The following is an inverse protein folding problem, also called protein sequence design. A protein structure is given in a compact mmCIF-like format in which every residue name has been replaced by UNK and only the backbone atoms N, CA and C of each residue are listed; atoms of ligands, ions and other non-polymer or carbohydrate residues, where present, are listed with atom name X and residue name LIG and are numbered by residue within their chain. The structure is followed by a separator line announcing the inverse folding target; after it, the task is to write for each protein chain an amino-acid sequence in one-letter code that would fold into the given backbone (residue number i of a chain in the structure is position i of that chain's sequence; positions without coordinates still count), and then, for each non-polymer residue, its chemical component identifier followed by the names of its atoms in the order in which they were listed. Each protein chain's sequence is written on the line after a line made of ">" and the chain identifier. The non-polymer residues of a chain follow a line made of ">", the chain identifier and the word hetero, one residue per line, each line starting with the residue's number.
data_IF_112681966868
#
_entry.id   IF_112681966868
#
_cell.length_a   1.000
_cell.length_b   1.000
_cell.length_c   1.000
_cell.angle_alpha   90.00
_cell.angle_beta   90.00
_cell.angle_gamma   90.00
#
_symmetry.space_group_name_H-M   'P 1'
#
loop_
_entity.id
_entity.type
_entity.pdbx_description
1 polymer ?
#
# COMPACT_ATOMS: atom_id res chain seq x y z
N UNK A 1 -14.43 -8.25 10.56
CA UNK A 1 -16.10 -7.79 9.50
C UNK A 1 -15.93 -7.09 8.97
N UNK A 2 -15.54 -5.22 9.25
CA UNK A 2 -15.31 -4.73 8.37
C UNK A 2 -14.42 -4.70 7.00
N UNK A 3 -13.25 -4.94 7.37
CA UNK A 3 -12.04 -5.32 6.70
C UNK A 3 -12.54 -6.05 4.95
N UNK A 4 -13.12 -7.30 5.45
CA UNK A 4 -13.74 -8.27 4.82
C UNK A 4 -14.74 -7.84 4.01
N UNK A 5 -15.76 -6.94 4.68
CA UNK A 5 -16.94 -6.46 3.72
C UNK A 5 -16.83 -5.29 2.80
N UNK A 6 -15.85 -4.65 3.03
CA UNK A 6 -14.94 -4.01 2.10
C UNK A 6 -14.55 -4.33 1.05
N UNK A 7 -13.47 -5.68 1.29
CA UNK A 7 -12.89 -6.15 0.06
C UNK A 7 -13.67 -6.84 -0.70
N UNK A 8 -15.21 -7.35 -0.16
CA UNK A 8 -16.46 -7.92 -0.91
C UNK A 8 -16.75 -7.04 -1.90
N UNK A 9 -17.94 -5.85 -1.04
CA UNK A 9 -18.14 -4.96 -1.75
C UNK A 9 -17.63 -3.85 -2.45
N UNK A 10 -16.85 -3.40 -2.17
CA UNK A 10 -16.08 -2.31 -2.58
C UNK A 10 -15.26 -2.59 -3.77
N UNK A 11 -14.86 -3.79 -4.77
CA UNK A 11 -14.38 -4.14 -5.74
C UNK A 11 -15.58 -4.03 -7.09
N UNK A 12 -16.85 -3.92 -6.92
CA UNK A 12 -18.00 -3.75 -7.32
C UNK A 12 -18.21 -2.53 -7.90
N UNK A 13 -17.89 -1.57 -7.01
CA UNK A 13 -18.42 -0.10 -6.90
C UNK A 13 -16.78 0.67 -7.67
N UNK A 14 -15.88 0.02 -7.28
CA UNK A 14 -14.52 0.98 -8.16
C UNK A 14 -14.92 0.32 -9.35
N UNK A 15 -15.17 -1.01 -9.78
CA UNK A 15 -15.30 -1.34 -11.41
C UNK A 15 -16.34 -0.95 -11.93
N UNK A 16 -17.72 -0.52 -11.08
CA UNK A 16 -19.08 0.33 -11.54
C UNK A 16 -18.96 1.86 -12.29
N UNK A 17 -17.83 2.71 -11.16
CA UNK A 17 -17.71 3.39 -11.22
C UNK A 17 -16.30 3.76 -13.21
N UNK A 18 -15.27 2.94 -13.05
CA UNK A 18 -14.54 2.61 -14.00
C UNK A 18 -15.24 2.33 -15.28
N UNK A 19 -16.15 1.45 -15.17
CA UNK A 19 -17.06 1.24 -16.36
C UNK A 19 -17.83 2.70 -16.86
N UNK A 20 -18.66 3.20 -15.48
CA UNK A 20 -19.44 4.53 -16.14
C UNK A 20 -18.61 5.64 -16.97
N UNK A 21 -17.12 5.54 -16.10
CA UNK A 21 -15.97 6.55 -16.66
C UNK A 21 -15.99 6.22 -18.54
N UNK A 22 -15.41 5.37 -18.60
CA UNK A 22 -15.22 4.76 -19.83
C UNK A 22 -16.16 5.00 -20.77
N UNK A 23 -17.67 4.63 -20.14
CA UNK A 23 -18.25 4.97 -21.70
C UNK A 23 -18.85 6.68 -21.67
N UNK A 24 -18.37 7.09 -20.73
CA UNK A 24 -19.02 8.59 -20.62
C UNK A 24 -18.12 9.31 -21.85
N UNK A 25 -19.27 10.35 -22.50
CA UNK A 25 -18.79 11.54 -23.77
C UNK A 25 -17.80 11.88 -23.24
N UNK A 26 -18.09 12.52 -21.77
CA UNK A 26 -16.67 13.79 -21.47
C UNK A 26 -15.62 12.56 -20.97
N UNK A 27 -15.47 12.07 -21.37
CA UNK A 27 -14.34 10.86 -20.75
C UNK A 27 -13.14 11.86 -20.07
N UNK A 28 -12.71 12.39 -20.69
CA UNK A 28 -11.70 13.53 -20.28
C UNK A 28 -11.41 14.53 -19.65
N UNK A 29 -12.35 15.04 -19.31
CA UNK A 29 -12.79 15.82 -18.14
C UNK A 29 -13.15 15.26 -17.18
N UNK A 30 -13.78 14.30 -16.99
CA UNK A 30 -13.92 13.03 -15.84
C UNK A 30 -12.62 12.86 -15.30
N UNK A 31 -12.05 11.80 -16.63
CA UNK A 31 -10.34 11.54 -15.65
C UNK A 31 -9.70 12.39 -15.15
N UNK A 32 -9.20 13.85 -15.71
CA UNK A 32 -8.96 15.04 -15.38
C UNK A 32 -9.26 15.45 -13.58
N UNK A 33 -10.72 15.33 -13.57
CA UNK A 33 -11.33 15.46 -12.32
C UNK A 33 -10.76 14.21 -11.28
N UNK A 34 -10.98 13.06 -12.01
CA UNK A 34 -10.52 11.92 -10.68
C UNK A 34 -9.02 12.05 -10.44
N UNK A 35 -8.30 12.27 -11.33
CA UNK A 35 -6.49 11.81 -11.16
C UNK A 35 -6.07 13.47 -10.07
N UNK A 36 -6.96 14.70 -10.18
CA UNK A 36 -7.02 15.51 -9.06
C UNK A 36 -7.33 14.97 -7.68
N UNK A 37 -8.58 13.96 -7.76
CA UNK A 37 -8.97 13.81 -6.47
C UNK A 37 -8.50 12.21 -5.98
N UNK A 38 -7.14 11.65 -6.68
CA UNK A 38 -6.57 10.82 -6.43
C UNK A 38 -7.39 9.57 -6.91
N UNK A 39 -8.33 9.46 -7.49
CA UNK A 39 -8.97 8.03 -8.03
C UNK A 39 -8.22 6.77 -8.18
N UNK A 40 -7.13 6.75 -9.20
CA UNK A 40 -5.81 6.38 -9.47
C UNK A 40 -5.40 5.33 -7.89
N UNK A 41 -5.86 5.81 -6.88
CA UNK A 41 -5.70 4.87 -5.54
C UNK A 41 -6.96 4.87 -4.94
N UNK A 42 -7.68 3.77 -5.54
CA UNK A 42 -9.34 3.51 -5.16
C UNK A 42 -9.48 3.43 -3.61
N UNK A 43 -9.53 4.43 -3.40
CA UNK A 43 -9.61 4.42 -1.48
C UNK A 43 -11.35 3.72 -1.19
N UNK A 44 -11.96 3.41 -1.90
CA UNK A 44 -13.22 2.29 -1.32
C UNK A 44 -12.34 0.98 -0.77
N UNK A 45 -11.66 0.76 -1.64
CA UNK A 45 -11.52 -0.72 -1.45
C UNK A 45 -10.07 -0.42 -0.59
N UNK A 46 -8.89 0.27 -0.77
CA UNK A 46 -8.07 0.33 -0.02
C UNK A 46 -8.39 0.53 1.50
N UNK A 47 -9.26 1.31 1.79
CA UNK A 47 -9.76 1.59 3.57
C UNK A 47 -9.82 -0.16 4.26
N UNK A 48 -10.50 -1.05 3.16
CA UNK A 48 -10.12 -2.86 3.51
C UNK A 48 -8.67 -2.96 4.35
N UNK A 49 -7.94 -2.70 3.59
CA UNK A 49 -6.67 -2.73 3.58
C UNK A 49 -6.59 -2.19 5.40
N UNK A 50 -7.11 -1.08 5.61
CA UNK A 50 -6.82 0.29 6.19
C UNK A 50 -7.32 -1.13 7.75
N UNK A 51 -8.26 -1.26 7.44
CA UNK A 51 -9.23 -1.84 8.39
C UNK A 51 -8.47 -3.20 8.79
N UNK A 52 -8.01 -3.98 7.91
CA UNK A 52 -7.22 -5.22 8.33
C UNK A 52 -5.75 -5.20 8.75
N UNK A 53 -5.27 -3.47 8.47
CA UNK A 53 -4.18 -3.30 9.28
C UNK A 53 -4.71 -3.17 10.90
N UNK A 54 -5.61 -2.32 10.92
CA UNK A 54 -6.02 -2.26 12.38
C UNK A 54 -6.86 -3.45 13.27
N UNK A 55 -7.11 -4.23 12.49
CA UNK A 55 -7.19 -5.59 13.01
C UNK A 55 -5.99 -6.02 13.74
N UNK A 56 -4.91 -5.92 12.67
CA UNK A 56 -3.84 -7.20 13.06
C UNK A 56 -3.30 -6.68 13.79
N UNK A 57 -3.41 -4.83 14.39
CA UNK A 57 -2.55 -4.39 15.34
C UNK A 57 -3.17 -4.65 17.17
N UNK A 58 -4.83 -4.66 16.39
CA UNK A 58 -5.44 -5.31 17.92
C UNK A 58 -4.87 -7.01 18.37
N UNK A 59 -4.62 -7.87 17.12
CA UNK A 59 -4.55 -8.95 17.83
C UNK A 59 -3.00 -9.51 18.10
N UNK A 60 -2.41 -8.60 17.26
CA UNK A 60 -0.62 -8.54 17.80
C UNK A 60 -0.47 -7.50 19.27
N UNK A 61 -1.77 -6.62 19.73
CA UNK A 61 -1.61 -6.39 21.00
C UNK A 61 -1.41 -7.10 22.14
N UNK A 62 -1.80 -8.40 21.94
CA UNK A 62 -2.86 -9.27 22.67
C UNK A 62 -1.60 -9.67 23.09
N UNK A 63 -0.56 -10.24 22.29
CA UNK A 63 0.55 -10.82 22.80
C UNK A 63 1.26 -11.00 21.08
N UNK A 64 2.46 -11.56 20.93
CA UNK A 64 3.57 -11.86 19.85
C UNK A 64 3.16 -12.94 19.28
N UNK A 65 2.82 -14.01 20.56
CA UNK A 65 3.23 -15.51 19.54
C UNK A 65 1.46 -15.58 18.97
N UNK A 66 0.38 -14.48 19.11
CA UNK A 66 -0.75 -14.31 17.92
C UNK A 66 -0.38 -14.24 16.66
N UNK A 67 1.01 -13.73 16.28
CA UNK A 67 1.61 -13.77 14.81
C UNK A 67 1.13 -14.97 13.94
N UNK A 68 1.32 -16.14 14.52
CA UNK A 68 0.71 -17.39 14.01
C UNK A 68 -0.87 -16.77 13.22
N UNK A 69 -1.46 -16.41 14.01
CA UNK A 69 -2.62 -16.38 13.46
C UNK A 69 -2.76 -15.10 12.27
N UNK A 70 -1.63 -14.08 12.17
CA UNK A 70 -2.24 -13.27 11.12
C UNK A 70 -1.40 -13.87 9.76
N UNK A 71 -0.13 -14.96 10.25
CA UNK A 71 0.45 -16.14 9.26
C UNK A 71 -0.25 -16.94 8.38
N UNK A 72 -1.31 -17.66 9.34
CA UNK A 72 -1.84 -18.63 8.87
C UNK A 72 -3.50 -18.29 7.96
N UNK A 73 -4.21 -17.08 8.50
CA UNK A 73 -5.08 -16.25 7.82
C UNK A 73 -4.86 -15.75 6.98
N UNK A 74 -4.07 -14.96 7.27
CA UNK A 74 -3.38 -14.19 5.95
C UNK A 74 -2.69 -15.31 4.44
N UNK A 75 -2.34 -16.05 4.75
CA UNK A 75 -1.71 -17.31 3.69
C UNK A 75 -2.97 -18.20 3.30
N UNK A 76 -4.05 -18.25 4.15
CA UNK A 76 -5.80 -18.71 3.74
C UNK A 76 -6.20 -17.76 3.19
N UNK A 77 -6.46 -16.57 3.43
CA UNK A 77 -6.89 -15.30 2.29
C UNK A 77 -6.00 -15.28 1.13
N UNK A 78 -4.49 -15.57 1.20
CA UNK A 78 -3.73 -15.60 -0.13
C UNK A 78 -3.79 -16.45 -1.10
N UNK A 79 -4.12 -17.49 -0.33
CA UNK A 79 -4.43 -18.80 -1.23
C UNK A 79 -6.19 -18.96 -2.39
N UNK A 80 -7.03 -18.12 -1.14
CA UNK A 80 -8.09 -18.43 -1.69
C UNK A 80 -8.27 -16.98 -2.69
N UNK A 81 -7.49 -15.81 -2.60
CA UNK A 81 -7.88 -14.69 -3.34
C UNK A 81 -7.00 -15.08 -4.54
N UNK A 82 -5.65 -15.35 -4.21
CA UNK A 82 -4.91 -15.58 -5.71
C UNK A 82 -5.17 -17.49 -6.45
N UNK A 83 -5.60 -18.20 -5.71
CA UNK A 83 -5.90 -19.43 -6.50
C UNK A 83 -7.34 -20.04 -6.24
N UNK A 84 -8.10 -19.62 -6.32
CA UNK A 84 -9.50 -19.53 -6.11
C UNK A 84 -10.07 -18.58 -6.69
N UNK A 85 -9.85 -17.70 -6.25
CA UNK A 85 -11.09 -16.11 -6.94
C UNK A 85 -10.62 -15.82 -7.69
N UNK A 86 -9.41 -14.93 -8.05
CA UNK A 86 -8.87 -14.17 -8.68
C UNK A 86 -8.55 -15.44 -10.55
N UNK A 87 -8.20 -16.25 -10.45
CA UNK A 87 -8.92 -17.57 -11.78
C UNK A 87 -9.81 -17.42 -12.38
N UNK A 88 -11.04 -17.29 -11.35
CA UNK A 88 -12.61 -16.94 -12.34
C UNK A 88 -13.06 -16.30 -12.65
N UNK A 89 -11.85 -14.95 -12.49
CA UNK A 89 -12.46 -13.50 -13.53
C UNK A 89 -11.38 -13.36 -14.54
N UNK A 90 -9.83 -14.10 -14.11
CA UNK A 90 -9.02 -13.64 -14.84
C UNK A 90 -9.66 -14.93 -16.78
N UNK A 91 -10.57 -15.90 -16.17
CA UNK A 91 -10.79 -16.75 -17.02
C UNK A 91 -11.61 -15.55 -18.28
N UNK A 92 -12.46 -15.16 -17.72
CA UNK A 92 -13.50 -14.36 -18.34
C UNK A 92 -12.85 -13.05 -19.09
N UNK A 93 -12.17 -12.22 -18.26
CA UNK A 93 -11.23 -11.47 -19.17
C UNK A 93 -9.94 -11.65 -20.06
N UNK A 94 -9.88 -12.75 -19.91
CA UNK A 94 -9.22 -13.58 -21.36
C UNK A 94 -9.69 -14.10 -22.05
N UNK A 95 -11.37 -13.97 -22.00
CA UNK A 95 -12.21 -14.11 -23.01
C UNK A 95 -12.51 -13.46 -24.30
N UNK A 96 -12.47 -13.47 -25.51
CA UNK A 96 -12.70 -12.62 -26.57
C UNK A 96 -14.07 -12.09 -26.63
N UNK A 97 -15.07 -13.42 -25.32
CA UNK A 97 -16.53 -12.45 -25.36
C UNK A 97 -16.60 -11.35 -24.14
N UNK A 98 -15.66 -10.74 -23.74
CA UNK A 98 -15.32 -10.03 -22.45
C UNK A 98 -15.95 -8.06 -23.45
N UNK A 99 -15.26 -8.46 -24.65
CA UNK A 99 -14.93 -7.49 -25.17
C UNK A 99 -17.04 -7.00 -25.24
N UNK A 100 -16.97 -5.93 -25.19
CA UNK A 100 -18.71 -4.78 -24.92
C UNK A 100 -19.46 -5.54 -24.33
N UNK A 101 -18.85 -6.10 -22.75
CA UNK A 101 -19.70 -6.86 -22.07
C UNK A 101 -20.67 -5.53 -21.48
N UNK A 102 -22.07 -5.84 -20.86
CA UNK A 102 -22.92 -4.63 -20.27
C UNK A 102 -22.48 -5.26 -18.59
N UNK A 103 -22.43 -3.72 -18.13
CA UNK A 103 -22.39 -3.62 -16.52
C UNK A 103 -23.35 -4.71 -15.77
N UNK A 104 -22.95 -5.13 -14.89
CA UNK A 104 -23.91 -6.12 -13.92
C UNK A 104 -24.35 -7.31 -14.83
N UNK A 105 -23.82 -7.98 -16.52
CA UNK A 105 -23.88 -8.93 -16.31
C UNK A 105 -23.25 -10.39 -15.77
N UNK A 106 -23.36 -11.61 -15.82
CA UNK A 106 -22.87 -12.68 -15.74
C UNK A 106 -21.43 -12.38 -15.70
N UNK A 107 -20.74 -12.31 -17.11
CA UNK A 107 -19.55 -11.90 -17.50
C UNK A 107 -18.61 -10.93 -16.37
N UNK A 108 -19.56 -9.91 -16.43
CA UNK A 108 -19.46 -8.61 -15.79
C UNK A 108 -18.60 -8.52 -14.39
N UNK A 109 -19.61 -9.35 -13.68
CA UNK A 109 -19.70 -9.70 -12.33
C UNK A 109 -18.53 -10.94 -12.05
N UNK A 110 -18.70 -11.94 -12.96
CA UNK A 110 -17.34 -12.59 -12.59
C UNK A 110 -15.69 -11.80 -13.11
N UNK A 111 -15.98 -10.86 -13.72
CA UNK A 111 -14.36 -10.17 -13.85
C UNK A 111 -13.98 -9.65 -12.78
N UNK A 112 -15.12 -8.92 -12.24
CA UNK A 112 -14.94 -8.82 -10.47
C UNK A 112 -14.13 -9.17 -9.68
N UNK A 113 -14.45 -10.59 -9.84
CA UNK A 113 -13.16 -11.74 -8.86
C UNK A 113 -11.69 -11.63 -9.34
N UNK A 114 -11.07 -10.99 -10.24
CA UNK A 114 -9.94 -11.07 -11.00
C UNK A 114 -8.83 -10.44 -9.82
N UNK A 115 -7.87 -10.94 -10.32
CA UNK A 115 -5.90 -10.36 -9.25
C UNK A 115 -5.68 -10.02 -10.52
N UNK A 116 -5.79 -9.74 -11.37
CA UNK A 116 -5.00 -8.51 -12.11
C UNK A 116 -4.09 -7.61 -11.84
N UNK A 117 -2.96 -7.53 -11.39
CA UNK A 117 -2.24 -6.35 -11.12
C UNK A 117 -2.91 -4.90 -11.22
N UNK A 118 -3.22 -4.13 -9.94
CA UNK A 118 -3.93 -3.11 -9.61
C UNK A 118 -5.48 -3.02 -10.13
N UNK A 119 -6.35 -4.27 -10.64
CA UNK A 119 -7.38 -4.39 -10.79
C UNK A 119 -8.31 -4.18 -10.25
N UNK A 120 -8.25 -3.95 -8.90
CA UNK A 120 -9.07 -3.54 -7.97
C UNK A 120 -10.13 -4.81 -7.43
N UNK A 121 -9.91 -6.12 -7.84
CA UNK A 121 -10.66 -6.80 -8.00
C UNK A 121 -10.60 -7.45 -6.88
N UNK A 122 -11.63 -8.76 -6.27
CA UNK A 122 -11.82 -9.24 -5.17
C UNK A 122 -10.59 -10.06 -4.71
N UNK A 123 -10.24 -10.90 -6.01
CA UNK A 123 -9.10 -11.56 -5.57
C UNK A 123 -7.70 -11.44 -5.25
N UNK A 124 -7.78 -9.84 -6.03
CA UNK A 124 -6.40 -9.43 -6.03
C UNK A 124 -6.76 -8.90 -4.10
N UNK A 125 -7.70 -8.70 -3.74
CA UNK A 125 -7.64 -8.01 -2.62
C UNK A 125 -7.89 -9.03 -1.22
N UNK A 126 -8.31 -10.27 -2.01
CA UNK A 126 -7.72 -11.06 -0.80
C UNK A 126 -6.92 -11.56 -0.89
N UNK A 127 -6.37 -11.92 -2.04
CA UNK A 127 -4.59 -12.12 -2.55
C UNK A 127 -3.86 -11.68 -1.82
N UNK A 128 -3.89 -9.96 -2.60
CA UNK A 128 -2.36 -9.15 -1.33
C UNK A 128 -2.64 -9.01 -0.14
N UNK A 129 -3.99 -8.80 0.27
CA UNK A 129 -4.42 -8.23 1.62
C UNK A 129 -3.89 -9.60 2.66
N UNK A 130 -4.14 -11.08 2.31
CA UNK A 130 -3.97 -11.76 3.12
C UNK A 130 -1.88 -12.11 2.84
N UNK A 131 -1.56 -12.03 1.84
CA UNK A 131 -0.34 -12.09 2.14
C UNK A 131 0.62 -10.96 2.32
N UNK A 132 -0.06 -9.58 2.78
CA UNK A 132 0.49 -8.92 3.18
C UNK A 132 0.13 -9.04 4.98
N UNK A 133 -1.12 -10.25 5.45
CA UNK A 133 -0.96 -10.36 6.41
C UNK A 133 0.16 -11.18 6.80
N UNK A 134 -0.02 -11.92 6.15
CA UNK A 134 1.18 -13.45 6.38
C UNK A 134 2.47 -12.79 6.64
N UNK A 135 3.04 -11.95 5.66
CA UNK A 135 4.48 -11.75 5.76
C UNK A 135 5.02 -10.81 6.78
N UNK A 136 3.48 -10.27 7.47
CA UNK A 136 3.74 -9.24 9.09
C UNK A 136 3.59 -10.50 10.18
N UNK A 137 2.89 -11.62 9.71
CA UNK A 137 2.81 -12.57 10.82
C UNK A 137 4.48 -13.49 10.63
N UNK A 138 5.20 -13.39 10.06
CA UNK A 138 6.59 -13.99 9.56
C UNK A 138 7.24 -13.26 10.28
N UNK A 139 7.30 -11.85 9.87
CA UNK A 139 8.02 -10.30 10.19
C UNK A 139 8.28 -10.41 11.99
N UNK A 140 7.02 -10.94 12.41
CA UNK A 140 6.91 -10.87 13.98
C UNK A 140 7.71 -12.14 14.31
N UNK A 141 7.09 -12.78 14.47
CA UNK A 141 8.05 -14.42 14.52
C UNK A 141 9.47 -14.25 14.26
N UNK A 142 9.84 -14.35 13.10
CA UNK A 142 11.50 -13.77 13.13
C UNK A 142 11.74 -12.93 14.41
N UNK A 143 10.85 -11.71 14.80
CA UNK A 143 11.52 -11.11 15.41
C UNK A 143 11.19 -11.20 16.88
N UNK A 144 10.58 -12.41 16.70
CA UNK A 144 10.12 -13.05 18.33
C UNK A 144 11.63 -13.70 18.80
N UNK A 145 12.63 -13.94 17.91
CA UNK A 145 14.05 -14.60 18.03
C UNK A 145 15.00 -14.02 18.30
N UNK A 146 16.44 -14.12 18.37
CA UNK A 146 17.41 -13.22 18.55
C UNK A 146 17.98 -12.76 17.49
N UNK A 147 16.90 -13.16 16.38
CA UNK A 147 17.42 -12.30 15.13
C UNK A 147 16.96 -10.55 15.01
N UNK A 148 16.17 -10.74 16.00
CA UNK A 148 15.83 -8.96 16.32
C UNK A 148 16.62 -8.16 16.35
N UNK A 149 18.02 -8.98 16.42
CA UNK A 149 19.03 -8.26 16.80
C UNK A 149 19.62 -7.80 15.93
N UNK A 150 20.12 -8.49 14.68
CA UNK A 150 20.57 -8.44 13.50
C UNK A 150 19.84 -7.58 12.85
N UNK A 151 18.07 -7.67 12.70
CA UNK A 151 17.38 -7.09 11.68
C UNK A 151 17.18 -5.48 13.24
N UNK A 152 17.91 -5.08 13.46
CA UNK A 152 17.77 -3.89 14.30
C UNK A 152 17.65 -2.51 13.32
N UNK A 153 18.58 -2.57 12.26
CA UNK A 153 18.62 -1.18 11.52
C UNK A 153 17.32 -1.65 11.00
N UNK A 154 16.93 -2.32 10.25
CA UNK A 154 15.47 -2.55 9.64
C UNK A 154 14.46 -2.11 10.44
N UNK A 155 14.10 -2.47 11.48
CA UNK A 155 13.75 -2.31 12.42
C UNK A 155 13.38 -0.83 12.66
N UNK A 156 14.42 0.07 13.01
CA UNK A 156 14.49 1.63 13.38
C UNK A 156 14.60 1.93 12.08
N UNK A 157 14.44 1.86 10.75
CA UNK A 157 13.82 2.69 9.86
C UNK A 157 12.44 2.36 9.37
N UNK A 158 11.42 1.37 9.68
CA UNK A 158 10.77 0.47 9.82
C UNK A 158 9.75 1.69 11.11
N UNK A 159 10.30 2.21 11.99
CA UNK A 159 9.68 3.08 13.22
C UNK A 159 9.67 4.08 12.86
N UNK A 160 10.23 4.63 11.57
CA UNK A 160 10.18 5.77 10.84
C UNK A 160 9.74 6.21 9.47
N UNK A 161 9.00 5.61 9.21
CA UNK A 161 8.87 5.59 7.70
C UNK A 161 8.68 6.83 7.14
N UNK A 162 7.87 8.01 7.84
CA UNK A 162 7.49 9.23 7.51
C UNK A 162 8.60 9.75 7.00
N UNK A 163 9.77 10.25 8.03
CA UNK A 163 11.28 11.00 8.21
C UNK A 163 11.60 10.05 6.86
N UNK A 164 11.84 9.03 6.97
CA UNK A 164 12.43 8.23 5.75
C UNK A 164 11.99 8.59 4.41
N UNK A 165 10.38 8.51 4.00
CA UNK A 165 9.88 9.19 2.81
C UNK A 165 10.30 10.42 2.49
N UNK A 166 9.86 11.29 3.96
CA UNK A 166 10.44 13.26 3.37
C UNK A 166 11.18 13.10 3.01
N UNK A 167 12.92 12.59 3.45
CA UNK A 167 14.11 12.46 3.49
C UNK A 167 14.22 12.06 2.18
N UNK A 168 13.73 10.69 1.56
CA UNK A 168 14.18 10.73 -0.38
C UNK A 168 13.42 11.43 -0.63
N UNK A 169 12.51 12.29 -0.70
CA UNK A 169 11.70 13.27 -1.42
C UNK A 169 12.57 14.26 -1.41
N UNK A 170 12.82 14.82 -0.28
CA UNK A 170 13.61 16.31 -0.15
C UNK A 170 15.62 15.89 -1.17
N UNK A 171 15.85 14.64 -0.79
CA UNK A 171 16.81 14.34 -1.89
C UNK A 171 16.50 14.59 -3.13
N UNK A 172 15.44 14.10 -3.66
CA UNK A 172 15.37 14.01 -4.62
C UNK A 172 14.85 15.88 -5.39
N UNK A 173 14.19 16.67 -4.46
CA UNK A 173 14.36 17.41 -4.83
C UNK A 173 15.26 18.80 -5.27
N UNK A 174 16.49 18.45 -3.98
CA UNK A 174 17.31 18.89 -3.90
C UNK A 174 18.04 18.95 -5.53
N UNK A 175 18.34 17.57 -5.63
CA UNK A 175 19.00 17.20 -6.92
C UNK A 175 18.30 18.04 -8.05
N UNK A 176 17.17 17.53 -8.00
CA UNK A 176 16.40 18.52 -9.30
C UNK A 176 16.72 19.98 -9.40
N UNK A 177 16.95 20.58 -8.41
CA UNK A 177 17.28 21.66 -8.20
C UNK A 177 18.60 22.45 -8.21
N UNK A 178 19.93 21.42 -8.10
CA UNK A 178 20.68 21.71 -8.30
C UNK A 178 21.08 21.08 -9.87
N UNK A 179 21.02 20.26 -10.36
CA UNK A 179 21.33 19.53 -11.88
C UNK A 179 20.14 20.56 -12.54
N UNK A 180 19.24 20.99 -12.88
CA UNK A 180 18.33 21.75 -13.24
C UNK A 180 18.82 22.91 -13.54
N UNK A 181 19.57 23.87 -12.43
CA UNK A 181 20.73 25.34 -12.84
C UNK A 181 21.82 24.56 -13.53
N UNK A 182 22.29 23.81 -13.60
CA UNK A 182 23.32 23.40 -14.84
C UNK A 182 22.59 23.20 -15.70
N UNK A 183 21.78 21.74 -16.21
CA UNK A 183 21.20 21.69 -17.22
C UNK A 183 19.85 22.18 -17.79
N UNK A 184 19.35 22.97 -18.61
CA UNK A 184 18.25 22.99 -18.76
C UNK A 184 17.20 22.45 -19.38
N UNK A 185 17.85 21.34 -19.96
CA UNK A 185 17.26 20.10 -20.93
C UNK A 185 17.10 18.76 -19.93
N UNK A 186 17.54 18.70 -18.46
CA UNK A 186 17.10 17.71 -17.28
C UNK A 186 16.35 16.99 -17.73
N UNK A 187 15.97 15.43 -17.39
CA UNK A 187 14.78 14.90 -17.72
C UNK A 187 14.97 14.25 -16.11
N UNK A 188 14.37 15.06 -15.31
CA UNK A 188 14.52 14.48 -13.81
C UNK A 188 14.00 13.27 -13.59
N UNK A 189 13.15 12.79 -14.84
CA UNK A 189 13.19 11.06 -13.76
C UNK A 189 13.96 10.11 -14.22
N UNK A 190 14.52 10.53 -15.80
CA UNK A 190 15.54 9.51 -16.27
C UNK A 190 16.55 9.67 -15.86
N UNK A 191 17.50 10.88 -15.67
CA UNK A 191 18.60 11.51 -15.44
C UNK A 191 19.03 10.93 -13.91
N UNK A 192 17.67 11.10 -13.47
CA UNK A 192 18.00 10.70 -11.76
C UNK A 192 18.07 9.05 -11.41
N UNK A 193 17.62 8.25 -12.05
CA UNK A 193 17.77 6.93 -12.35
C UNK A 193 19.05 6.47 -12.91
N UNK A 194 19.45 6.93 -13.76
CA UNK A 194 20.92 6.64 -14.30
C UNK A 194 22.14 7.16 -13.19
N UNK A 195 21.53 7.81 -11.96
CA UNK A 195 22.47 7.66 -10.76
C UNK A 195 22.23 6.44 -10.21
N UNK A 196 21.69 5.67 -10.56
CA UNK A 196 21.54 4.54 -9.69
C UNK A 196 21.07 4.52 -8.09
N UNK A 197 19.99 5.46 -7.31
CA UNK A 197 19.92 6.58 -6.31
C UNK A 197 19.70 5.14 -5.35
N UNK A 198 18.96 4.07 -5.80
CA UNK A 198 18.37 3.15 -4.77
C UNK A 198 19.01 2.75 -3.52
N UNK A 199 20.70 1.84 -4.13
CA UNK A 199 21.37 1.84 -3.17
C UNK A 199 22.04 2.28 -2.31
N UNK A 200 22.68 3.56 -2.35
CA UNK A 200 23.09 4.74 -2.10
C UNK A 200 22.18 5.51 -0.96
N UNK A 201 20.74 5.74 -1.66
CA UNK A 201 19.34 6.02 -0.37
C UNK A 201 19.09 5.02 0.11
N UNK A 202 18.88 3.62 0.14
CA UNK A 202 18.76 2.44 1.01
C UNK A 202 19.84 2.42 2.28
N UNK A 203 20.94 2.79 1.78
CA UNK A 203 22.22 2.39 2.81
C UNK A 203 22.29 3.41 3.74
N UNK A 204 21.91 4.73 3.35
CA UNK A 204 21.67 6.11 4.12
C UNK A 204 20.96 6.16 4.61
N UNK A 205 19.40 5.85 4.48
CA UNK A 205 18.41 5.93 4.89
C UNK A 205 18.70 4.34 6.35
N UNK A 206 19.03 3.35 6.20
CA UNK A 206 19.15 2.45 6.82
C UNK A 206 19.89 3.24 8.31
N UNK A 207 21.24 3.02 7.67
CA UNK A 207 22.59 4.21 8.90
C UNK A 207 21.43 5.49 9.07
N UNK A 208 20.82 6.49 8.81
CA UNK A 208 20.47 7.48 9.00
C UNK A 208 19.47 7.35 10.51
N UNK A 209 18.15 6.34 9.96
CA UNK A 209 17.44 5.97 10.98
C UNK A 209 18.05 5.40 11.87
N UNK A 210 18.55 4.46 11.91
CA UNK A 210 19.46 3.35 13.00
C UNK A 210 19.79 4.41 14.06
N UNK A 211 21.25 5.77 13.16
CA UNK A 211 21.45 6.33 14.11
C UNK A 211 20.79 7.19 14.77
N UNK A 212 19.59 7.78 14.03
CA UNK A 212 18.52 8.64 14.94
C UNK A 212 17.78 7.71 15.93
N UNK A 213 17.82 6.50 15.67
CA UNK A 213 17.23 5.60 16.86
C UNK A 213 17.76 5.69 17.93
N UNK A 214 19.06 5.49 17.67
CA UNK A 214 20.14 5.40 18.76
C UNK A 214 20.13 6.58 19.66
N UNK A 215 20.34 7.83 18.81
CA UNK A 215 20.71 9.26 19.39
C UNK A 215 19.20 9.99 19.99
N UNK A 216 18.29 9.57 19.65
CA UNK A 216 16.56 10.54 19.52
C UNK A 216 15.40 9.51 19.79
N UNK A 217 15.93 9.02 19.51
CA UNK A 217 14.33 7.43 19.25
C UNK A 217 13.78 7.82 18.68
N UNK A 218 12.80 8.50 18.45
CA UNK A 218 11.24 8.73 17.42
C UNK A 218 11.93 9.67 16.55
N UNK A 219 11.82 9.34 15.07
CA UNK A 219 11.49 10.19 13.88
C UNK A 219 11.15 11.75 14.20
N UNK A 220 11.77 12.36 13.27
CA UNK A 220 11.63 14.07 13.90
C UNK A 220 9.98 14.39 12.56
N UNK A 221 9.71 13.69 11.74
CA UNK A 221 8.59 14.02 11.12
C UNK A 221 7.50 13.22 12.01
N UNK A 222 7.63 11.60 12.46
CA UNK A 222 6.46 11.46 13.64
C UNK A 222 6.73 12.47 14.76
N UNK A 223 7.58 12.72 15.11
CA UNK A 223 7.66 13.31 16.46
C UNK A 223 6.36 14.90 15.86
N UNK A 224 6.60 15.74 15.11
CA UNK A 224 5.94 16.72 14.42
C UNK A 224 4.41 15.67 14.34
N UNK A 225 4.36 15.58 13.53
CA UNK A 225 2.85 14.41 13.18
C UNK A 225 2.16 14.19 14.50
N UNK A 226 2.93 13.68 15.59
CA UNK A 226 2.45 13.24 17.14
C UNK A 226 2.03 14.49 17.31
N UNK A 227 2.79 15.74 17.46
CA UNK A 227 2.57 16.74 18.36
C UNK A 227 1.46 17.48 18.10
N UNK A 228 1.43 17.31 16.47
CA UNK A 228 0.04 18.19 15.90
C UNK A 228 -1.57 17.50 16.22
N UNK A 229 -1.08 16.52 16.24
CA UNK A 229 -2.43 15.49 16.43
C UNK A 229 -2.31 14.92 17.87
N UNK A 230 -1.70 15.31 19.10
CA UNK A 230 -2.07 15.88 20.35
C UNK A 230 -2.31 16.58 20.91
N UNK A 231 -2.44 18.06 20.22
CA UNK A 231 -2.85 18.88 21.04
C UNK A 231 -4.12 19.23 21.94
N UNK A 232 -4.70 17.78 21.91
CA UNK A 232 -6.71 18.05 22.40
C UNK A 232 -6.75 17.34 23.77
N UNK A 233 -5.83 16.33 23.93
CA UNK A 233 -6.15 15.57 25.28
C UNK A 233 -5.77 16.23 26.29
N UNK A 234 -4.97 17.56 26.50
CA UNK A 234 -4.42 18.33 27.29
C UNK A 234 -5.57 19.40 28.21
N UNK A 235 -7.25 18.91 27.61
CA UNK A 235 -7.85 20.04 28.45
C UNK A 235 -8.82 19.08 29.18
N UNK A 236 -9.10 17.93 30.34
CA UNK A 236 -9.63 17.44 31.12
C UNK A 236 -9.12 16.94 32.26
N UNK A 237 -8.75 18.11 33.19
CA UNK A 237 -8.54 17.80 34.62
C UNK A 237 -9.30 18.70 35.36
#
# INVERSE_FOLDING_TARGET
>A
MLAMLLALTMPFVVMAIDYNVANSSDQQEIEDALRILGWNYPFLLWTAFIAAGMGAGRVLSAGPHRAWILLVVGAAFSFVGYGIIGPIGNRVIASDSFVNEEAWSDAWIQSVMQDGPHSSGIGEALGSGGFALAAIGVCMLICATPMRWLLWPIRAAGSMPLTAYVSHIIIWAVWISVEGGRDPNLDEWTDFRELAPFWPMTVGVLIGCSSWAALAGKGPMEALLGALTSGRQLRRT
#
